data_IF_268365889351
#
_entry.id   IF_268365889351
#
_cell.length_a   1.000
_cell.length_b   1.000
_cell.length_c   1.000
_cell.angle_alpha   90.00
_cell.angle_beta   90.00
_cell.angle_gamma   90.00
#
_symmetry.space_group_name_H-M   'P 1'
#
loop_
_entity.id
_entity.type
_entity.pdbx_description
1 polymer ?
#
# COMPACT_ATOMS: atom_id res chain seq x y z
N UNK A 1 -28.87 -17.25 -2.44
CA UNK A 1 -29.42 -16.71 -0.74
C UNK A 1 -30.17 -15.42 -1.89
N UNK A 2 -31.55 -16.10 -2.28
CA UNK A 2 -32.50 -15.10 -2.42
C UNK A 2 -33.22 -14.73 -1.39
N UNK A 3 -32.74 -13.71 -0.77
CA UNK A 3 -33.28 -12.70 0.16
C UNK A 3 -34.08 -11.50 -0.62
N UNK A 4 -35.32 -11.28 0.25
CA UNK A 4 -36.55 -10.05 -0.44
C UNK A 4 -35.71 -9.13 -0.78
N UNK A 5 -34.63 -8.75 -0.53
CA UNK A 5 -33.69 -7.63 -0.69
C UNK A 5 -33.22 -7.74 -1.97
N UNK A 6 -32.91 -9.00 -2.36
CA UNK A 6 -32.49 -9.28 -4.34
C UNK A 6 -33.52 -9.41 -5.22
N UNK A 7 -34.48 -9.56 -4.83
CA UNK A 7 -35.59 -9.52 -5.72
C UNK A 7 -36.19 -8.74 -5.62
N UNK A 8 -35.88 -7.18 -4.83
CA UNK A 8 -36.49 -5.75 -4.87
C UNK A 8 -35.03 -4.81 -5.77
N UNK A 9 -34.28 -5.87 -6.58
CA UNK A 9 -33.11 -4.88 -6.51
C UNK A 9 -31.68 -4.55 -5.97
N UNK A 10 -32.00 -4.93 -4.57
CA UNK A 10 -30.82 -5.12 -4.03
C UNK A 10 -29.80 -6.19 -3.22
N UNK A 11 -28.78 -5.99 -3.54
CA UNK A 11 -27.47 -6.57 -2.73
C UNK A 11 -26.50 -6.19 -1.74
N UNK A 12 -26.27 -6.96 -1.47
CA UNK A 12 -24.63 -7.09 -0.87
C UNK A 12 -23.54 -8.48 -1.06
N UNK A 13 -22.21 -6.92 -0.86
CA UNK A 13 -21.10 -8.21 -1.39
C UNK A 13 -20.21 -7.84 -0.31
N UNK A 14 -19.10 -8.83 0.70
CA UNK A 14 -18.63 -8.72 0.91
C UNK A 14 -17.42 -10.19 1.18
N UNK A 15 -15.95 -9.84 1.76
CA UNK A 15 -14.94 -11.03 1.25
C UNK A 15 -15.53 -12.22 2.69
N UNK A 16 -16.94 -12.12 3.12
CA UNK A 16 -17.25 -13.40 3.70
C UNK A 16 -18.44 -14.31 3.03
N UNK A 17 -18.22 -13.60 1.73
CA UNK A 17 -19.72 -14.36 1.17
C UNK A 17 -18.97 -15.57 -0.14
N UNK A 18 -19.51 -16.45 -0.30
CA UNK A 18 -19.20 -17.59 -1.38
C UNK A 18 -18.93 -17.32 -2.59
N UNK A 19 -17.53 -17.71 -3.27
CA UNK A 19 -17.79 -16.91 -4.66
C UNK A 19 -17.90 -17.00 -5.61
N UNK A 20 -18.78 -18.05 -5.44
CA UNK A 20 -20.20 -18.20 -5.93
C UNK A 20 -21.72 -16.89 -6.26
N UNK A 21 -21.52 -17.24 -4.68
CA UNK A 21 -22.93 -15.60 -4.19
C UNK A 21 -21.80 -14.59 -4.80
N UNK A 22 -20.70 -14.15 -4.81
CA UNK A 22 -20.33 -12.74 -5.18
C UNK A 22 -20.40 -12.75 -6.42
N UNK A 23 -19.73 -13.61 -7.55
CA UNK A 23 -20.26 -13.50 -8.85
C UNK A 23 -21.69 -13.54 -9.67
N UNK A 24 -22.81 -14.24 -8.84
CA UNK A 24 -24.03 -13.55 -9.16
C UNK A 24 -24.65 -12.41 -8.48
N UNK A 25 -23.82 -11.59 -7.76
CA UNK A 25 -24.08 -10.17 -7.67
C UNK A 25 -23.71 -9.62 -8.37
N UNK A 26 -22.23 -9.69 -8.65
CA UNK A 26 -21.59 -8.74 -10.16
C UNK A 26 -22.40 -9.30 -11.41
N UNK A 27 -22.58 -10.34 -11.42
CA UNK A 27 -23.53 -10.40 -12.72
C UNK A 27 -24.71 -9.95 -13.12
N UNK A 28 -25.47 -10.10 -11.66
CA UNK A 28 -26.69 -9.51 -11.74
C UNK A 28 -26.69 -7.73 -11.62
N UNK A 29 -25.66 -7.13 -11.25
CA UNK A 29 -25.22 -5.70 -11.05
C UNK A 29 -25.50 -5.33 -12.95
N UNK A 30 -24.15 -6.12 -13.62
CA UNK A 30 -23.88 -5.77 -14.79
C UNK A 30 -24.84 -6.32 -15.33
N UNK A 31 -25.76 -6.84 -15.44
CA UNK A 31 -26.90 -7.62 -16.04
C UNK A 31 -28.30 -6.25 -15.99
N UNK A 32 -27.91 -5.39 -14.89
CA UNK A 32 -29.29 -4.53 -14.26
C UNK A 32 -30.32 -5.71 -13.65
N UNK A 33 -30.02 -5.91 -13.23
CA UNK A 33 -31.04 -7.50 -12.21
C UNK A 33 -30.92 -6.68 -11.37
N UNK A 34 -29.54 -6.19 -10.38
CA UNK A 34 -29.66 -5.42 -9.17
C UNK A 34 -29.00 -3.83 -9.75
N UNK A 35 -29.97 -3.20 -9.23
CA UNK A 35 -29.96 -1.67 -9.09
C UNK A 35 -28.74 -1.26 -7.56
N UNK A 36 -28.75 -1.73 -6.51
CA UNK A 36 -27.52 -1.27 -5.72
C UNK A 36 -27.15 -2.15 -5.04
N UNK A 37 -26.12 -1.99 -4.46
CA UNK A 37 -24.96 -3.05 -3.59
C UNK A 37 -23.97 -2.47 -2.85
N UNK A 38 -24.82 -3.13 -1.65
CA UNK A 38 -24.31 -2.42 -0.06
C UNK A 38 -23.16 -3.42 0.12
N UNK A 39 -21.89 -2.71 -0.12
CA UNK A 39 -20.34 -3.41 0.28
C UNK A 39 -19.74 -3.08 1.41
N UNK A 40 -18.82 -3.59 1.74
CA UNK A 40 -17.44 -3.22 1.88
C UNK A 40 -16.39 -3.00 1.07
N UNK A 41 -15.19 -2.38 1.35
CA UNK A 41 -14.03 -1.88 1.01
C UNK A 41 -13.33 -2.78 0.01
N UNK A 42 -13.67 -4.38 -0.24
CA UNK A 42 -13.11 -5.11 -0.54
C UNK A 42 -13.72 -5.15 -2.29
N UNK A 43 -14.79 -4.40 -2.64
CA UNK A 43 -15.64 -3.69 -3.99
C UNK A 43 -14.95 -3.26 -5.13
N UNK A 44 -13.93 -2.25 -4.20
CA UNK A 44 -12.92 -1.30 -4.83
C UNK A 44 -11.79 -1.54 -5.38
N UNK A 45 -11.45 -2.80 -4.80
CA UNK A 45 -10.31 -3.48 -5.39
C UNK A 45 -10.32 -4.85 -5.91
N UNK A 46 -10.00 -5.19 -7.30
CA UNK A 46 -10.16 -6.33 -7.58
C UNK A 46 -11.29 -6.55 -8.79
N UNK A 47 -12.60 -5.69 -8.42
CA UNK A 47 -13.82 -5.89 -9.15
C UNK A 47 -14.37 -4.76 -10.46
N UNK A 48 -13.99 -4.73 -11.25
CA UNK A 48 -14.73 -3.29 -12.04
C UNK A 48 -16.15 -3.75 -12.08
N UNK A 49 -16.99 -3.10 -11.63
CA UNK A 49 -18.00 -2.73 -11.27
C UNK A 49 -18.70 -1.40 -11.07
N UNK A 50 -18.09 -0.38 -12.33
CA UNK A 50 -18.60 1.09 -12.49
C UNK A 50 -20.15 1.13 -12.63
N UNK A 51 -20.51 1.73 -11.37
CA UNK A 51 -21.54 2.86 -11.37
C UNK A 51 -21.76 4.08 -11.31
N UNK A 52 -23.15 4.55 -12.25
CA UNK A 52 -23.50 6.37 -11.87
C UNK A 52 -22.92 6.65 -11.03
N UNK A 53 -23.43 6.56 -9.88
CA UNK A 53 -23.52 6.57 -7.87
C UNK A 53 -22.59 5.86 -6.93
N UNK A 54 -21.70 6.56 -6.27
CA UNK A 54 -21.11 5.97 -5.22
C UNK A 54 -21.17 6.53 -4.25
N UNK A 55 -21.86 5.98 -2.91
CA UNK A 55 -21.40 6.22 -1.81
C UNK A 55 -21.10 6.13 -0.49
N UNK A 56 -19.61 6.70 -0.30
CA UNK A 56 -19.09 6.22 0.99
C UNK A 56 -19.86 6.73 2.25
N UNK A 57 -20.36 5.63 2.79
CA UNK A 57 -21.44 6.04 4.17
C UNK A 57 -20.68 5.90 5.66
N UNK A 58 -18.86 5.91 5.64
CA UNK A 58 -18.19 6.38 6.49
C UNK A 58 -16.93 6.20 6.08
N UNK A 59 -15.92 7.32 6.57
CA UNK A 59 -14.44 6.94 6.08
C UNK A 59 -13.57 6.30 7.33
N UNK A 60 -14.14 5.24 7.88
CA UNK A 60 -12.89 4.44 8.66
C UNK A 60 -13.70 3.44 9.22
N UNK A 61 -12.94 2.16 8.63
CA UNK A 61 -13.17 0.59 8.49
C UNK A 61 -12.61 -0.02 10.32
N UNK A 62 -13.11 -1.61 10.67
CA UNK A 62 -12.68 -1.40 11.36
C UNK A 62 -11.61 -2.77 11.06
N UNK A 63 -10.40 -2.34 11.17
CA UNK A 63 -9.09 -3.26 10.73
C UNK A 63 -8.29 -3.62 11.96
N UNK A 64 -7.62 -4.67 12.38
CA UNK A 64 -6.75 -5.18 13.32
C UNK A 64 -7.59 -4.76 14.97
N UNK A 65 -8.66 -5.04 15.01
CA UNK A 65 -9.24 -4.85 16.41
C UNK A 65 -9.16 -3.49 17.06
N UNK A 66 -9.31 -2.71 16.23
CA UNK A 66 -9.70 -1.21 16.27
C UNK A 66 -10.39 -0.05 14.93
N UNK A 67 -11.35 0.80 15.27
CA UNK A 67 -11.36 1.56 14.39
C UNK A 67 -9.99 2.73 13.90
N UNK A 68 -9.98 2.66 12.48
CA UNK A 68 -9.16 3.23 12.13
C UNK A 68 -10.03 3.86 10.68
N UNK A 69 -9.15 4.99 10.41
CA UNK A 69 -9.37 5.57 8.97
C UNK A 69 -9.26 5.32 7.67
N UNK A 70 -9.92 4.61 6.77
CA UNK A 70 -9.33 4.58 5.19
C UNK A 70 -8.21 5.65 4.60
N UNK A 71 -7.41 5.17 4.17
CA UNK A 71 -6.02 5.57 3.72
C UNK A 71 -7.04 6.42 2.52
N UNK A 72 -6.17 7.69 2.06
CA UNK A 72 -6.57 8.64 0.97
C UNK A 72 -6.54 7.85 -0.60
N UNK A 73 -5.46 6.59 -0.82
CA UNK A 73 -5.60 5.38 -1.74
C UNK A 73 -6.89 5.06 -1.74
N UNK A 74 -7.62 4.04 -0.83
CA UNK A 74 -8.55 3.53 -0.38
C UNK A 74 -9.88 4.15 -0.85
N UNK A 75 -10.12 5.38 -0.49
CA UNK A 75 -11.05 6.31 -0.42
C UNK A 75 -11.10 6.55 -2.45
N UNK A 76 -9.92 6.71 -2.55
CA UNK A 76 -9.67 7.66 -4.22
C UNK A 76 -10.06 6.17 -4.87
N UNK A 77 -9.91 4.58 -4.61
CA UNK A 77 -10.19 3.78 -5.57
C UNK A 77 -11.71 3.47 -4.87
N UNK A 78 -12.52 3.82 -4.12
CA UNK A 78 -13.67 3.90 -4.03
C UNK A 78 -14.39 4.85 -4.59
N UNK A 79 -14.06 6.03 -4.72
CA UNK A 79 -14.36 6.90 -5.39
C UNK A 79 -14.04 6.65 -7.17
N UNK A 80 -13.29 6.39 -7.62
CA UNK A 80 -13.05 5.34 -8.70
C UNK A 80 -14.10 4.45 -9.47
N UNK A 81 -14.81 3.95 -8.61
CA UNK A 81 -16.31 3.25 -9.20
C UNK A 81 -17.59 4.34 -9.83
N UNK A 82 -16.87 5.54 -9.07
CA UNK A 82 -17.97 6.53 -10.03
C UNK A 82 -17.99 6.59 -11.29
N UNK A 83 -18.76 6.42 -12.13
CA UNK A 83 -18.83 6.72 -13.43
C UNK A 83 -18.60 5.78 -14.40
N UNK A 84 -19.61 5.46 -15.48
CA UNK A 84 -19.34 4.47 -16.43
C UNK A 84 -19.04 5.03 -18.09
N UNK A 85 -17.62 4.83 -18.38
CA UNK A 85 -17.13 5.58 -19.60
C UNK A 85 -17.73 5.59 -20.82
N UNK A 86 -18.39 4.15 -20.98
CA UNK A 86 -19.37 3.80 -22.22
C UNK A 86 -20.50 4.51 -22.19
N UNK A 87 -21.67 4.91 -20.65
CA UNK A 87 -22.71 5.51 -20.66
C UNK A 87 -22.86 6.26 -20.25
N UNK A 88 -22.20 7.39 -19.04
CA UNK A 88 -22.88 8.47 -18.61
C UNK A 88 -21.19 9.36 -19.06
N UNK A 89 -21.91 10.46 -19.13
CA UNK A 89 -21.44 11.79 -19.08
C UNK A 89 -20.84 12.19 -18.08
N UNK A 90 -21.72 11.91 -16.69
CA UNK A 90 -21.32 12.77 -15.64
C UNK A 90 -21.27 11.28 -14.35
N UNK A 91 -20.69 11.29 -13.56
CA UNK A 91 -20.76 10.31 -12.40
C UNK A 91 -20.68 11.41 -11.15
N UNK A 92 -21.47 10.80 -10.06
CA UNK A 92 -21.83 11.27 -8.86
C UNK A 92 -21.00 10.67 -7.82
N UNK A 93 -20.44 10.86 -6.48
CA UNK A 93 -19.93 10.66 -5.20
C UNK A 93 -20.43 11.39 -4.58
N UNK A 94 -20.43 10.65 -3.86
CA UNK A 94 -21.18 11.22 -1.94
C UNK A 94 -19.92 10.68 -0.70
N UNK A 95 -19.70 11.32 -0.25
CA UNK A 95 -18.71 10.73 0.91
C UNK A 95 -19.44 11.77 2.34
N UNK A 96 -20.00 10.59 2.88
CA UNK A 96 -19.67 10.77 4.56
C UNK A 96 -19.40 10.79 5.47
N UNK A 97 -18.89 12.06 6.34
CA UNK A 97 -17.49 12.11 6.92
C UNK A 97 -17.57 12.79 8.29
N UNK A 98 -16.83 12.99 9.03
CA UNK A 98 -16.65 13.72 10.28
C UNK A 98 -16.82 15.20 9.83
N UNK A 99 -17.48 16.24 10.28
CA UNK A 99 -17.53 18.21 9.63
C UNK A 99 -15.54 18.35 9.61
N UNK A 100 -14.88 17.67 10.62
CA UNK A 100 -13.29 17.87 10.90
C UNK A 100 -12.71 17.51 9.78
N UNK A 101 -13.46 16.50 9.22
CA UNK A 101 -12.43 15.93 7.85
C UNK A 101 -13.40 16.22 6.56
N UNK A 102 -14.24 17.24 6.87
CA UNK A 102 -14.83 17.36 5.39
C UNK A 102 -13.99 18.17 4.09
N UNK A 103 -12.81 19.10 4.96
CA UNK A 103 -12.23 19.97 4.54
C UNK A 103 -10.46 18.97 3.60
N UNK A 104 -10.44 18.07 4.32
CA UNK A 104 -9.40 17.11 3.99
C UNK A 104 -9.63 16.53 2.70
N UNK A 105 -11.10 15.89 2.48
CA UNK A 105 -11.93 15.22 1.60
C UNK A 105 -11.89 16.21 -0.22
N UNK A 106 -12.14 17.21 0.79
CA UNK A 106 -12.79 18.24 -0.42
C UNK A 106 -11.59 18.57 -1.04
N UNK A 107 -10.07 18.74 -1.00
CA UNK A 107 -9.18 18.76 -0.69
C UNK A 107 -8.50 17.47 -1.99
N UNK A 108 -8.68 16.13 -1.54
CA UNK A 108 -8.07 14.77 -2.05
C UNK A 108 -8.95 15.22 -3.00
N UNK A 109 -10.67 15.44 -3.03
CA UNK A 109 -11.10 15.42 -4.54
C UNK A 109 -10.67 16.17 -5.48
N UNK A 110 -10.40 17.47 -4.73
CA UNK A 110 -10.09 18.63 -5.57
C UNK A 110 -8.37 18.33 -6.54
N UNK A 111 -7.89 17.46 -6.43
CA UNK A 111 -6.44 17.01 -6.22
C UNK A 111 -5.59 18.16 -6.28
N UNK A 112 -6.19 18.99 -5.09
CA UNK A 112 -5.12 20.33 -4.66
C UNK A 112 -3.87 19.83 -3.32
N UNK A 113 -4.02 18.16 -3.16
CA UNK A 113 -3.36 17.87 -2.21
C UNK A 113 -2.38 16.94 -3.23
N UNK A 114 -1.26 16.96 -3.08
CA UNK A 114 -0.31 16.14 -3.53
C UNK A 114 0.34 15.18 -3.11
N UNK A 115 0.38 14.13 -3.74
CA UNK A 115 0.28 12.56 -3.43
C UNK A 115 1.44 12.46 -3.09
N UNK A 116 1.96 11.81 -1.95
CA UNK A 116 3.23 11.55 -1.30
C UNK A 116 3.90 9.90 -1.78
N UNK A 117 5.01 9.79 -2.13
CA UNK A 117 5.90 8.29 -2.13
C UNK A 117 5.39 7.82 -0.34
N UNK A 118 5.40 6.60 -0.53
CA UNK A 118 5.66 5.62 0.65
C UNK A 118 6.85 4.62 0.57
N UNK A 119 7.76 4.97 -0.46
CA UNK A 119 8.54 3.91 -0.81
C UNK A 119 9.65 4.28 0.25
N UNK A 120 9.96 5.52 0.77
CA UNK A 120 10.88 5.71 1.89
C UNK A 120 10.80 4.80 3.44
N UNK A 121 9.26 4.26 3.55
CA UNK A 121 8.96 3.16 4.76
C UNK A 121 9.42 1.89 4.74
N UNK A 122 9.89 1.57 3.53
CA UNK A 122 10.36 0.30 3.02
C UNK A 122 11.42 0.06 1.92
N UNK A 123 12.07 1.49 2.03
CA UNK A 123 13.36 1.94 0.95
C UNK A 123 14.34 0.03 1.07
N UNK A 124 14.55 -0.54 1.95
CA UNK A 124 15.38 -1.20 2.36
C UNK A 124 14.91 -2.60 2.18
N UNK A 125 14.27 -3.01 2.19
CA UNK A 125 13.12 -4.06 1.30
C UNK A 125 13.24 -3.91 -0.29
N UNK A 126 12.95 -2.69 -0.79
CA UNK A 126 13.46 -2.48 -2.30
C UNK A 126 15.03 -2.32 -2.90
N UNK A 127 15.56 -1.89 -1.94
CA UNK A 127 17.17 -2.31 -2.35
C UNK A 127 17.33 -3.81 -2.46
N UNK A 128 17.06 -4.26 -1.47
CA UNK A 128 17.58 -5.55 -1.49
C UNK A 128 17.02 -6.59 -2.60
N UNK A 129 15.58 -6.07 -3.23
CA UNK A 129 14.88 -6.35 -4.22
C UNK A 129 15.70 -6.31 -5.86
N UNK A 130 16.18 -5.29 -5.86
CA UNK A 130 16.92 -4.21 -6.97
C UNK A 130 18.34 -5.18 -6.92
N UNK A 131 18.88 -5.58 -5.74
CA UNK A 131 20.19 -6.25 -5.57
C UNK A 131 20.23 -7.71 -5.77
N UNK A 132 19.05 -8.28 -5.96
CA UNK A 132 18.71 -9.59 -6.15
C UNK A 132 18.17 -9.64 -7.29
N UNK A 133 17.32 -8.69 -8.28
CA UNK A 133 17.33 -8.73 -9.56
C UNK A 133 18.78 -8.48 -10.49
N UNK A 134 19.85 -7.51 -9.34
CA UNK A 134 21.21 -7.54 -10.56
C UNK A 134 20.89 -5.91 -10.55
N UNK A 135 19.66 -4.97 -10.91
CA UNK A 135 19.68 -3.89 -11.12
C UNK A 135 20.36 -2.93 -10.79
N UNK A 136 20.67 -3.28 -9.02
CA UNK A 136 21.54 -2.56 -8.00
C UNK A 136 23.16 -3.89 -8.19
N UNK A 137 24.15 -3.14 -8.13
CA UNK A 137 25.25 -3.63 -8.17
C UNK A 137 26.20 -2.75 -7.38
N UNK A 138 26.31 -1.72 -6.97
CA UNK A 138 27.29 -1.00 -6.87
C UNK A 138 26.39 0.74 -6.23
N UNK A 139 26.83 1.15 -5.60
CA UNK A 139 26.38 2.50 -4.71
C UNK A 139 25.79 3.52 -5.76
N UNK A 140 26.60 3.51 -6.78
CA UNK A 140 26.02 3.98 -7.80
C UNK A 140 25.11 3.96 -8.49
N UNK A 141 24.86 2.54 -8.90
CA UNK A 141 23.39 2.18 -9.53
C UNK A 141 22.89 2.49 -8.82
N UNK A 142 22.46 2.43 -7.27
CA UNK A 142 21.36 2.32 -6.78
C UNK A 142 21.13 4.00 -6.05
N UNK A 143 22.37 4.83 -6.32
CA UNK A 143 22.09 6.06 -6.36
C UNK A 143 20.96 6.22 -7.69
N UNK A 144 21.85 5.40 -8.69
CA UNK A 144 20.94 6.13 -9.97
C UNK A 144 19.49 5.42 -9.68
N UNK A 145 19.05 4.29 -9.45
CA UNK A 145 18.24 3.75 -9.25
C UNK A 145 17.08 4.57 -8.27
N UNK A 146 17.28 5.03 -6.87
CA UNK A 146 16.46 5.85 -6.17
C UNK A 146 16.14 7.25 -6.74
N UNK A 147 17.11 7.96 -7.96
CA UNK A 147 16.26 9.15 -8.17
C UNK A 147 15.96 8.39 -9.60
N UNK A 148 15.29 7.43 -10.37
CA UNK A 148 14.00 7.25 -11.09
C UNK A 148 13.11 7.27 -10.67
N UNK A 149 12.80 7.11 -9.38
CA UNK A 149 11.72 6.97 -8.57
C UNK A 149 11.19 7.98 -8.61
N UNK A 150 9.13 7.69 -8.11
CA UNK A 150 8.81 8.48 -7.75
C UNK A 150 9.04 9.59 -6.18
N UNK A 151 9.91 8.57 -5.41
CA UNK A 151 10.02 9.34 -4.27
C UNK A 151 11.25 9.91 -4.57
N UNK A 152 12.44 10.18 -5.33
CA UNK A 152 12.87 11.73 -5.57
C UNK A 152 12.63 12.30 -6.29
N UNK A 153 11.33 12.52 -7.12
CA UNK A 153 10.41 13.53 -7.52
C UNK A 153 9.87 14.12 -5.95
N UNK A 154 9.34 13.58 -5.33
CA UNK A 154 8.62 14.20 -4.17
C UNK A 154 9.56 14.61 -3.07
N UNK A 155 11.02 13.66 -2.58
CA UNK A 155 12.00 14.38 -1.93
C UNK A 155 11.99 16.13 -2.06
N UNK A 156 12.15 16.19 -3.73
CA UNK A 156 12.61 17.71 -3.85
C UNK A 156 11.64 18.43 -4.04
N UNK A 157 9.83 18.24 -4.07
CA UNK A 157 9.09 18.81 -3.90
C UNK A 157 8.57 18.98 -3.11
N UNK A 158 8.80 18.21 -1.92
CA UNK A 158 8.21 18.55 -0.34
C UNK A 158 9.26 17.71 0.45
N UNK A 159 10.53 18.20 0.99
CA UNK A 159 11.65 18.13 1.45
C UNK A 159 10.89 17.41 2.78
N UNK A 160 10.21 18.73 3.38
CA UNK A 160 9.78 18.76 4.86
C UNK A 160 9.16 17.71 5.07
N UNK A 161 7.71 16.83 4.17
CA UNK A 161 7.26 15.75 4.63
C UNK A 161 8.10 14.75 5.21
N UNK A 162 8.98 14.38 4.05
CA UNK A 162 10.13 13.52 4.66
C UNK A 162 11.09 14.14 5.30
N UNK A 163 11.53 15.07 6.62
CA UNK A 163 12.19 15.80 7.08
C UNK A 163 13.70 15.92 6.92
N UNK A 164 13.75 16.63 5.69
CA UNK A 164 14.79 16.73 4.79
C UNK A 164 14.74 18.48 5.22
N UNK A 165 15.96 19.20 5.15
CA UNK A 165 15.68 20.30 5.01
C UNK A 165 15.63 20.95 3.42
N UNK A 166 14.80 22.42 3.79
CA UNK A 166 14.80 23.28 2.02
C UNK A 166 15.90 23.43 1.95
N UNK A 167 16.22 23.36 0.42
CA UNK A 167 16.94 24.37 -0.33
C UNK A 167 18.17 23.79 -0.43
N UNK A 168 18.56 22.59 -0.72
CA UNK A 168 19.17 21.67 -1.01
C UNK A 168 20.29 21.81 -2.54
N UNK A 169 21.36 22.21 -2.85
CA UNK A 169 21.72 22.11 -4.04
C UNK A 169 21.62 20.68 -4.98
N UNK A 170 21.89 20.55 -6.23
CA UNK A 170 22.02 19.42 -7.08
C UNK A 170 23.03 18.49 -6.42
N UNK A 171 24.28 18.91 -6.24
CA UNK A 171 25.29 18.07 -5.30
C UNK A 171 24.54 17.47 -3.98
N UNK A 172 23.89 18.52 -3.27
CA UNK A 172 23.81 18.34 -2.15
C UNK A 172 22.44 17.45 -2.16
N UNK A 173 21.63 17.14 -3.38
CA UNK A 173 20.82 16.11 -3.41
C UNK A 173 21.15 14.77 -3.53
N UNK A 174 22.56 14.38 -4.41
CA UNK A 174 23.07 13.72 -5.04
C UNK A 174 23.91 12.82 -4.18
N UNK A 175 24.35 13.85 -2.67
CA UNK A 175 24.78 13.49 -1.62
C UNK A 175 23.83 12.57 -0.92
N UNK A 176 22.94 13.60 -0.60
CA UNK A 176 21.97 12.79 -0.01
C UNK A 176 21.11 11.48 -0.29
N UNK A 177 21.08 11.55 -1.76
CA UNK A 177 20.91 10.23 -2.13
C UNK A 177 21.91 8.94 -1.74
N UNK A 178 23.45 8.81 -2.12
CA UNK A 178 24.26 8.49 -1.39
C UNK A 178 23.91 7.77 -0.08
N UNK A 179 24.15 8.77 1.13
CA UNK A 179 23.94 8.76 2.10
C UNK A 179 22.39 7.94 2.75
N UNK A 180 21.10 7.96 2.02
CA UNK A 180 20.30 6.80 2.23
C UNK A 180 20.28 5.61 2.02
N UNK A 181 21.17 5.83 0.66
CA UNK A 181 21.26 3.71 0.37
C UNK A 181 22.52 3.52 1.02
N UNK A 182 23.28 4.10 1.13
CA UNK A 182 24.53 3.52 1.60
C UNK A 182 24.00 3.18 3.30
N UNK A 183 22.92 3.68 3.97
CA UNK A 183 22.77 3.31 4.99
C UNK A 183 22.08 2.01 5.00
N UNK A 184 21.03 2.25 4.18
CA UNK A 184 20.30 0.70 3.87
C UNK A 184 21.23 -0.43 3.52
N UNK A 185 21.82 0.05 2.14
CA UNK A 185 23.37 -1.48 1.79
C UNK A 185 23.47 -1.86 3.46
N UNK A 186 24.51 -0.76 4.21
CA UNK A 186 25.35 -1.36 5.26
C UNK A 186 24.34 -2.06 6.09
N UNK A 187 23.06 -1.93 6.15
CA UNK A 187 21.98 -2.39 7.46
C UNK A 187 21.80 -4.39 6.57
N UNK A 188 21.91 -3.72 5.26
CA UNK A 188 21.63 -5.40 4.80
C UNK A 188 22.71 -5.97 5.02
N UNK A 189 23.95 -5.54 4.83
CA UNK A 189 25.08 -6.32 5.13
C UNK A 189 25.37 -6.66 6.10
N UNK A 190 24.86 -5.96 7.15
CA UNK A 190 25.23 -5.92 8.79
C UNK A 190 24.45 -7.16 9.53
N UNK A 191 23.19 -7.62 7.96
CA UNK A 191 22.23 -8.62 8.82
C UNK A 191 22.76 -9.76 7.75
N UNK A 192 23.79 -9.95 6.93
CA UNK A 192 24.42 -11.05 6.19
C UNK A 192 22.97 -11.20 4.68
N UNK A 193 22.51 -10.48 4.49
CA UNK A 193 21.75 -10.00 3.17
C UNK A 193 22.08 -10.31 1.93
N UNK A 194 22.95 -9.27 2.41
CA UNK A 194 23.78 -8.58 1.07
C UNK A 194 25.10 -9.21 1.24
N UNK A 195 26.01 -9.16 0.31
CA UNK A 195 27.27 -9.63 0.80
C UNK A 195 27.98 -8.48 1.03
N UNK A 196 29.33 -8.71 1.27
CA UNK A 196 30.00 -6.91 1.84
C UNK A 196 30.93 -7.12 0.37
N UNK A 197 31.21 -7.59 -0.70
CA UNK A 197 31.60 -7.74 -1.61
C UNK A 197 30.70 -8.10 -3.20
N UNK A 198 30.82 -7.24 -3.82
CA UNK A 198 30.22 -6.97 -5.11
C UNK A 198 28.60 -7.03 -5.04
N UNK A 199 28.18 -6.59 -4.14
CA UNK A 199 26.60 -6.11 -3.40
C UNK A 199 25.52 -7.48 -4.30
N UNK A 200 25.86 -8.64 -3.95
CA UNK A 200 25.02 -9.90 -4.15
C UNK A 200 24.19 -10.07 -3.14
N UNK A 201 22.87 -10.47 -3.62
CA UNK A 201 22.15 -11.09 -2.86
C UNK A 201 22.22 -12.31 -2.39
N UNK A 202 21.98 -12.69 -0.99
CA UNK A 202 22.66 -14.03 -0.46
C UNK A 202 21.10 -14.71 0.17
N UNK A 203 21.53 -16.41 0.38
CA UNK A 203 20.13 -16.97 -0.02
C UNK A 203 19.16 -16.33 1.04
N UNK A 204 19.23 -15.41 2.07
CA UNK A 204 18.61 -14.93 2.90
C UNK A 204 17.87 -13.60 2.13
N UNK A 205 18.60 -13.03 1.84
CA UNK A 205 18.36 -11.88 0.84
C UNK A 205 17.27 -12.53 -0.07
N UNK A 206 17.38 -13.30 -0.66
CA UNK A 206 17.05 -13.91 -1.82
C UNK A 206 15.50 -13.91 -1.61
N UNK A 207 15.50 -14.77 -0.31
CA UNK A 207 14.46 -15.58 0.52
C UNK A 207 13.95 -14.53 1.28
N UNK A 208 14.21 -13.15 1.45
CA UNK A 208 13.78 -11.82 1.69
C UNK A 208 12.44 -11.24 0.79
N UNK A 209 13.26 -11.31 -0.57
CA UNK A 209 12.85 -10.45 -1.64
C UNK A 209 11.67 -11.56 -1.96
N UNK A 210 11.84 -12.39 -2.44
CA UNK A 210 11.01 -13.56 -2.95
C UNK A 210 9.70 -13.60 -2.39
N UNK A 211 9.46 -13.67 -1.12
CA UNK A 211 8.46 -13.92 0.20
C UNK A 211 8.05 -12.28 0.65
N UNK A 212 8.34 -11.38 0.29
CA UNK A 212 8.00 -10.39 0.75
C UNK A 212 7.97 -10.15 2.15
N UNK A 213 8.96 -10.87 2.69
CA UNK A 213 9.26 -11.00 4.22
C UNK A 213 10.38 -9.37 4.31
N UNK A 214 9.46 -8.77 5.56
CA UNK A 214 9.98 -6.91 6.39
C UNK A 214 10.97 -7.67 6.69
N UNK A 215 12.02 -6.60 6.62
CA UNK A 215 13.45 -6.74 7.31
C UNK A 215 13.69 -6.63 8.80
N UNK A 216 12.75 -6.17 9.39
CA UNK A 216 12.56 -6.34 10.71
C UNK A 216 12.26 -7.59 11.00
N UNK A 217 11.36 -8.40 10.23
CA UNK A 217 11.01 -9.90 10.44
C UNK A 217 12.28 -10.69 10.00
N UNK A 218 12.76 -10.46 9.21
CA UNK A 218 14.21 -11.07 8.57
C UNK A 218 15.30 -10.61 9.95
N UNK A 219 15.44 -10.13 10.52
CA UNK A 219 16.49 -9.55 11.41
C UNK A 219 16.13 -10.79 12.83
N UNK A 220 14.79 -10.69 13.01
CA UNK A 220 14.34 -11.73 14.07
C UNK A 220 14.57 -13.30 13.85
N UNK A 221 14.08 -13.69 12.43
CA UNK A 221 14.20 -14.52 12.15
C UNK A 221 16.02 -15.55 11.82
N UNK A 222 16.68 -14.23 11.39
CA UNK A 222 17.77 -14.86 11.46
C UNK A 222 18.73 -14.69 12.89
N UNK A 223 18.20 -14.18 13.63
CA UNK A 223 18.65 -14.17 15.24
C UNK A 223 17.69 -15.48 16.02
N UNK A 224 17.60 -16.46 15.17
CA UNK A 224 16.75 -17.66 16.23
C UNK A 224 17.76 -18.74 15.89
N UNK A 225 17.91 -19.19 17.33
CA UNK A 225 18.55 -20.49 17.42
C UNK A 225 18.54 -21.84 16.42
N UNK A 226 19.58 -22.40 16.10
CA UNK A 226 19.23 -23.44 14.99
C UNK A 226 18.30 -24.44 16.01
N UNK A 227 17.56 -25.14 14.73
CA UNK A 227 16.51 -26.17 15.38
C UNK A 227 15.04 -25.37 16.30
N UNK A 228 15.02 -24.24 16.00
CA UNK A 228 13.86 -23.64 16.97
C UNK A 228 12.58 -24.34 16.17
N UNK A 229 11.53 -24.46 16.89
CA UNK A 229 10.37 -24.65 16.53
C UNK A 229 9.16 -24.15 16.03
N UNK A 230 8.16 -25.00 15.49
CA UNK A 230 7.21 -23.92 14.92
C UNK A 230 6.32 -22.55 15.82
N UNK A 231 6.05 -23.20 16.54
CA UNK A 231 5.93 -22.08 17.98
C UNK A 231 6.99 -20.96 18.44
N UNK A 232 7.98 -21.52 18.52
CA UNK A 232 9.30 -20.22 18.56
C UNK A 232 8.78 -19.57 17.64
N UNK A 233 8.76 -20.02 16.57
CA UNK A 233 9.15 -19.14 15.17
C UNK A 233 8.17 -18.21 15.03
N UNK A 234 6.80 -18.31 15.89
CA UNK A 234 5.80 -17.73 15.30
C UNK A 234 5.17 -16.66 16.52
N UNK A 235 5.80 -17.45 17.87
CA UNK A 235 5.98 -16.38 19.24
C UNK A 235 7.07 -15.22 19.03
N UNK A 236 7.80 -15.34 18.13
CA UNK A 236 8.62 -14.43 17.96
C UNK A 236 8.26 -13.38 16.67
N UNK A 237 7.61 -13.45 16.17
CA UNK A 237 7.11 -13.23 14.72
C UNK A 237 6.00 -11.85 14.90
N UNK A 238 6.76 -10.69 14.29
CA UNK A 238 6.22 -9.11 15.09
C UNK A 238 4.87 -8.97 15.05
N UNK A 239 3.56 -10.11 13.99
CA UNK A 239 2.35 -10.29 13.98
C UNK A 239 1.46 -10.22 15.31
N UNK A 240 2.32 -10.38 16.49
CA UNK A 240 1.77 -10.43 17.66
C UNK A 240 1.59 -8.73 18.16
N UNK A 241 2.57 -7.63 17.31
CA UNK A 241 2.29 -6.54 18.20
C UNK A 241 1.78 -5.44 17.11
N UNK A 242 0.50 -5.20 17.41
CA UNK A 242 -0.33 -3.56 16.64
C UNK A 242 1.08 -3.08 16.66
N UNK A 243 1.30 -2.29 16.12
CA UNK A 243 2.51 -1.17 15.49
C UNK A 243 1.40 0.14 15.64
N UNK A 244 1.94 0.25 17.35
CA UNK A 244 1.71 1.43 17.51
C UNK A 244 2.78 2.78 17.66
N UNK A 245 2.43 3.48 17.12
CA UNK A 245 3.30 4.46 16.57
C UNK A 245 4.37 4.14 15.21
N UNK A 246 3.55 4.38 13.66
CA UNK A 246 4.73 5.02 12.41
C UNK A 246 3.69 6.37 12.87
N UNK A 247 4.31 7.65 13.32
CA UNK A 247 4.05 9.00 12.66
C UNK A 247 5.51 9.30 12.81
#
# INVERSE_FOLDING_TARGET
MRTATTAAGVAFHHAGLELGDRHQVESGFLDRKISVICCTSTLAVGVNLPCHLVIIKGTAGWQDGHTQEYSDLEVMQMLGRAGRPQFDDTATAVILTRKERAKHYEKLVSGSESLESCLHLNLIEHINAEIGLGNVTNIETAVNWLASTFLFVRLRRNPTHYKLKEGANQDDEKEMLRQICEKDIKLLQECELVTSDGLKATPFGDAMARYYVRFETMRIFLGLRPRSDIGQIVSSSPFRTPSSSIY
#
